data_IF_267909049113
#
_entry.id   IF_267909049113
#
_cell.length_a   1.000
_cell.length_b   1.000
_cell.length_c   1.000
_cell.angle_alpha   90.00
_cell.angle_beta   90.00
_cell.angle_gamma   90.00
#
_symmetry.space_group_name_H-M   'P 1'
#
loop_
_entity.id
_entity.type
_entity.pdbx_description
1 polymer ?
#
# COMPACT_ATOMS: atom_id res chain seq x y z
N UNK A 1 6.89 48.36 -33.36
CA UNK A 1 7.20 47.60 -32.13
C UNK A 1 6.47 46.79 -31.77
N UNK A 2 6.85 45.12 -32.21
CA UNK A 2 5.95 44.33 -31.84
C UNK A 2 5.00 43.56 -31.73
N UNK A 3 4.70 43.30 -32.88
CA UNK A 3 3.49 41.98 -33.17
C UNK A 3 3.76 41.14 -31.83
N UNK A 4 3.06 40.69 -31.15
CA UNK A 4 2.70 39.64 -30.35
C UNK A 4 1.96 38.47 -30.63
N UNK A 5 2.42 37.74 -31.36
CA UNK A 5 1.87 36.39 -31.40
C UNK A 5 2.20 35.87 -30.23
N UNK A 6 1.26 34.37 -29.73
CA UNK A 6 1.74 32.90 -29.44
C UNK A 6 0.95 33.21 -27.94
N UNK A 7 -0.20 33.33 -27.90
CA UNK A 7 -0.75 32.66 -26.90
C UNK A 7 -1.92 31.63 -27.12
N UNK A 8 -1.47 30.94 -27.55
CA UNK A 8 -2.01 28.66 -28.03
C UNK A 8 -3.10 29.28 -27.21
N UNK A 9 -4.31 28.83 -27.36
CA UNK A 9 -5.52 28.72 -27.65
C UNK A 9 -5.69 26.82 -27.68
N UNK A 10 -4.90 25.96 -26.97
CA UNK A 10 -4.56 25.08 -26.97
C UNK A 10 -5.41 24.50 -25.33
N UNK A 11 -6.62 23.69 -25.70
CA UNK A 11 -6.89 22.93 -26.74
C UNK A 11 -8.19 21.91 -26.23
N UNK A 12 -9.04 21.57 -26.32
CA UNK A 12 -10.35 20.91 -26.47
C UNK A 12 -10.00 20.05 -25.51
N UNK A 13 -10.55 20.10 -24.76
CA UNK A 13 -11.69 18.69 -23.75
C UNK A 13 -11.98 17.98 -24.74
N UNK A 14 -10.81 16.79 -24.15
CA UNK A 14 -11.12 15.37 -25.33
C UNK A 14 -12.51 15.28 -24.46
N UNK A 15 -13.61 15.25 -24.44
CA UNK A 15 -15.00 14.50 -23.24
C UNK A 15 -14.46 12.93 -23.84
N UNK A 16 -14.27 12.47 -22.90
CA UNK A 16 -13.90 10.59 -23.37
C UNK A 16 -15.44 10.05 -23.24
N UNK A 17 -15.39 9.53 -24.46
CA UNK A 17 -16.93 8.67 -25.42
C UNK A 17 -17.75 8.30 -24.18
N UNK A 18 -17.34 7.89 -22.83
CA UNK A 18 -17.86 6.99 -22.40
C UNK A 18 -18.30 7.15 -21.17
N UNK A 19 -18.57 8.36 -21.04
CA UNK A 19 -19.34 9.71 -19.28
C UNK A 19 -18.79 9.03 -18.24
N UNK A 20 -17.34 9.02 -18.31
CA UNK A 20 -16.56 8.65 -16.84
C UNK A 20 -15.68 10.07 -17.76
N UNK A 21 -15.56 10.74 -16.93
CA UNK A 21 -14.05 11.75 -17.39
C UNK A 21 -12.68 11.28 -17.28
N UNK A 22 -11.75 12.15 -17.49
CA UNK A 22 -10.82 12.32 -17.45
C UNK A 22 -9.97 10.97 -16.23
N UNK A 23 -8.64 10.30 -16.26
CA UNK A 23 -8.46 9.74 -15.17
C UNK A 23 -7.98 10.67 -14.24
N UNK A 24 -7.14 11.81 -14.78
CA UNK A 24 -6.92 12.66 -13.63
C UNK A 24 -8.26 13.19 -13.25
N UNK A 25 -9.10 13.87 -13.90
CA UNK A 25 -10.59 14.01 -13.32
C UNK A 25 -10.87 13.20 -11.70
N UNK A 26 -10.56 11.88 -12.03
CA UNK A 26 -11.01 10.81 -11.45
C UNK A 26 -9.82 10.89 -10.04
N UNK A 27 -8.71 10.66 -10.01
CA UNK A 27 -8.07 10.92 -9.20
C UNK A 27 -7.77 12.04 -8.64
N UNK A 28 -7.92 13.38 -8.98
CA UNK A 28 -8.20 14.38 -8.61
C UNK A 28 -9.45 14.48 -7.70
N UNK A 29 -10.57 13.64 -7.54
CA UNK A 29 -11.70 13.46 -6.58
C UNK A 29 -11.81 12.52 -5.49
N UNK A 30 -11.11 11.35 -6.08
CA UNK A 30 -10.49 10.49 -5.47
C UNK A 30 -10.15 10.70 -3.50
N UNK A 31 -11.10 9.98 -2.90
CA UNK A 31 -10.95 10.06 -1.51
C UNK A 31 -10.90 8.75 -0.71
N UNK A 32 -9.46 8.40 -0.94
CA UNK A 32 -9.64 6.89 0.12
C UNK A 32 -10.22 6.74 1.31
N UNK A 33 -10.60 7.96 1.92
CA UNK A 33 -11.70 7.37 3.27
C UNK A 33 -13.25 7.11 2.83
N UNK A 34 -13.26 7.32 1.71
CA UNK A 34 -14.99 6.64 1.48
C UNK A 34 -15.05 5.15 1.32
N UNK A 35 -14.47 4.52 1.77
CA UNK A 35 -14.54 3.19 1.72
C UNK A 35 -13.71 2.49 3.20
N UNK A 36 -14.27 1.59 4.25
CA UNK A 36 -14.02 1.11 5.30
C UNK A 36 -12.49 0.84 4.92
N UNK A 37 -11.82 0.70 5.60
CA UNK A 37 -10.21 0.03 5.83
C UNK A 37 -10.10 -0.79 6.11
N UNK A 38 -9.86 -2.33 6.22
CA UNK A 38 -9.52 -3.15 6.92
C UNK A 38 -8.22 -3.38 7.07
N UNK A 39 -7.75 -3.44 8.25
CA UNK A 39 -5.95 -4.15 8.86
C UNK A 39 -5.69 -4.97 8.23
N UNK A 40 -4.93 -4.66 7.35
CA UNK A 40 -4.28 -5.70 6.40
C UNK A 40 -2.65 -6.51 7.39
N UNK A 41 -2.60 -7.50 7.51
CA UNK A 41 -1.22 -8.44 7.30
C UNK A 41 -0.60 -8.59 6.51
N UNK A 42 0.31 -9.25 6.77
CA UNK A 42 1.69 -10.16 6.06
C UNK A 42 2.13 -10.91 7.21
N UNK A 43 2.12 -12.50 6.93
CA UNK A 43 2.84 -13.58 7.34
C UNK A 43 3.73 -14.48 6.26
N UNK A 44 4.69 -14.70 7.48
CA UNK A 44 5.92 -15.61 6.71
C UNK A 44 5.74 -16.69 6.80
N UNK A 45 5.88 -17.91 5.94
CA UNK A 45 5.82 -18.98 6.15
C UNK A 45 7.34 -19.37 5.48
N UNK A 46 8.10 -19.09 6.36
CA UNK A 46 10.07 -19.82 6.01
C UNK A 46 10.39 -21.47 6.65
N UNK A 47 10.55 -22.32 5.60
CA UNK A 47 10.79 -23.34 5.27
C UNK A 47 12.05 -23.62 5.48
N UNK A 48 12.67 -24.79 6.00
CA UNK A 48 13.89 -24.96 5.96
C UNK A 48 13.60 -26.36 6.30
N UNK A 49 15.07 -27.36 5.53
CA UNK A 49 15.35 -28.35 6.16
C UNK A 49 16.44 -28.52 7.08
N UNK A 50 16.29 -29.33 8.73
CA UNK A 50 17.45 -29.03 9.68
C UNK A 50 17.75 -30.58 9.57
N UNK A 51 18.70 -31.29 9.94
CA UNK A 51 18.76 -32.87 10.42
C UNK A 51 17.75 -33.64 9.71
N UNK A 52 17.80 -33.79 8.75
CA UNK A 52 16.68 -34.56 7.61
C UNK A 52 15.40 -34.25 7.62
N UNK A 53 14.78 -33.27 8.67
CA UNK A 53 13.02 -33.13 9.02
C UNK A 53 13.12 -31.45 8.78
N UNK A 54 11.92 -31.38 7.63
CA UNK A 54 11.03 -29.81 7.57
C UNK A 54 10.88 -29.10 8.42
N UNK A 55 11.24 -28.14 8.82
CA UNK A 55 10.90 -27.12 9.71
C UNK A 55 10.70 -25.60 9.09
N UNK A 56 9.83 -25.41 10.35
CA UNK A 56 9.25 -24.30 10.08
C UNK A 56 9.59 -22.88 11.19
N UNK A 57 9.93 -21.64 10.66
CA UNK A 57 9.85 -20.97 11.50
C UNK A 57 8.75 -20.00 12.57
N UNK A 58 8.53 -20.09 13.61
CA UNK A 58 8.08 -19.42 14.47
C UNK A 58 8.42 -18.70 15.80
N UNK A 59 7.51 -17.59 16.11
CA UNK A 59 7.88 -16.44 17.20
C UNK A 59 6.61 -16.42 18.36
N UNK A 60 7.02 -16.01 19.37
CA UNK A 60 6.26 -16.16 20.68
C UNK A 60 5.36 -15.15 20.19
N UNK A 61 4.43 -14.57 20.46
CA UNK A 61 3.71 -13.45 20.74
C UNK A 61 3.91 -12.70 21.81
N UNK A 62 4.14 -11.76 21.87
CA UNK A 62 4.19 -10.90 22.84
C UNK A 62 3.27 -9.78 23.25
N UNK A 63 2.30 -9.67 22.25
CA UNK A 63 1.17 -9.17 22.81
C UNK A 63 0.07 -9.35 22.02
N UNK A 64 -1.18 -8.97 22.80
CA UNK A 64 -2.88 -9.75 23.07
C UNK A 64 -3.04 -9.22 21.34
N UNK A 65 -4.02 -9.84 20.45
CA UNK A 65 -4.64 -11.19 20.83
C UNK A 65 -3.84 -12.37 20.95
N UNK A 66 -3.84 -13.40 21.75
CA UNK A 66 -3.31 -14.39 21.71
C UNK A 66 -1.82 -14.40 22.13
N UNK A 67 -1.56 -13.22 23.08
CA UNK A 67 -0.18 -13.69 23.54
C UNK A 67 0.28 -14.74 24.36
N UNK A 68 1.83 -14.70 24.04
CA UNK A 68 2.62 -16.39 24.41
C UNK A 68 2.24 -17.62 23.80
N UNK A 69 1.08 -17.41 22.37
CA UNK A 69 0.94 -18.27 21.43
C UNK A 69 2.54 -18.53 20.32
N UNK A 70 3.01 -19.83 19.62
CA UNK A 70 3.21 -19.64 19.09
C UNK A 70 2.60 -19.54 17.41
N UNK A 71 3.45 -18.35 16.58
CA UNK A 71 2.44 -17.76 15.53
C UNK A 71 3.82 -17.60 14.66
N UNK A 72 3.49 -17.73 12.91
CA UNK A 72 4.41 -17.24 11.92
C UNK A 72 4.78 -15.84 12.35
N UNK A 73 5.99 -15.44 11.93
CA UNK A 73 6.69 -13.89 11.77
C UNK A 73 6.17 -13.22 10.91
N UNK A 74 5.08 -12.10 11.31
CA UNK A 74 4.34 -11.31 10.23
C UNK A 74 3.79 -10.04 11.23
N UNK A 75 2.78 -8.96 10.26
CA UNK A 75 2.60 -7.70 11.12
C UNK A 75 2.01 -7.20 9.63
N UNK A 76 1.60 -5.85 10.41
CA UNK A 76 0.85 -4.74 9.68
C UNK A 76 1.45 -4.45 8.74
N UNK A 77 0.67 -4.44 7.86
CA UNK A 77 1.18 -3.23 6.48
C UNK A 77 0.74 -1.76 7.11
N UNK A 78 1.86 -0.99 7.02
CA UNK A 78 1.86 0.38 7.36
C UNK A 78 1.55 1.34 6.67
N UNK A 79 0.71 2.68 5.66
CA UNK A 79 0.62 3.43 4.87
C UNK A 79 0.83 4.73 5.22
N UNK A 80 2.41 5.00 5.01
CA UNK A 80 2.98 6.11 5.73
C UNK A 80 3.95 6.25 5.19
N UNK A 81 4.99 7.15 4.84
CA UNK A 81 6.58 7.33 4.65
C UNK A 81 7.58 6.43 4.50
N UNK A 82 7.96 5.88 3.49
CA UNK A 82 8.11 4.54 3.32
C UNK A 82 9.37 4.12 3.64
N UNK A 83 10.28 4.70 5.07
CA UNK A 83 11.32 4.84 5.70
C UNK A 83 11.91 5.02 7.21
N UNK A 84 10.96 4.39 7.88
CA UNK A 84 11.45 3.88 9.38
C UNK A 84 11.35 2.65 9.60
N UNK A 85 10.93 1.41 8.69
CA UNK A 85 10.74 0.53 9.45
C UNK A 85 12.40 0.17 10.12
N UNK A 86 12.73 0.33 11.01
CA UNK A 86 14.48 -0.26 11.26
C UNK A 86 14.37 -1.22 11.53
N UNK A 87 13.56 -1.88 11.92
CA UNK A 87 13.33 -3.05 12.54
C UNK A 87 13.16 -3.19 14.12
N UNK A 88 12.96 -2.01 14.67
CA UNK A 88 13.38 -2.11 16.63
C UNK A 88 11.99 -1.55 16.42
N UNK A 89 11.73 -2.21 17.50
CA UNK A 89 10.19 -2.52 18.57
C UNK A 89 8.85 -1.98 18.05
N UNK A 90 7.90 -3.23 18.36
CA UNK A 90 7.16 -3.13 19.36
C UNK A 90 7.13 -5.16 19.68
#
# INVERSE_FOLDING_TARGET
MTRGDDGAGEGASAASADGHGTEADYLARYRELQWPRPSVTVDLVVLTVLDADLKVLLIRRKEHPFQGAWALPGGFVRVGDAYDDRGESV
#
